data_IF_084400463155
#
_entry.id   IF_084400463155
#
_cell.length_a   1.000
_cell.length_b   1.000
_cell.length_c   1.000
_cell.angle_alpha   90.00
_cell.angle_beta   90.00
_cell.angle_gamma   90.00
#
_symmetry.space_group_name_H-M   'P 1'
#
loop_
_entity.id
_entity.type
_entity.pdbx_description
1 polymer ?
#
# COMPACT_ATOMS: atom_id res chain seq x y z
N UNK A 1 -15.33 22.49 -63.70
CA UNK A 1 -14.97 23.91 -62.21
C UNK A 1 -15.39 22.94 -61.12
N UNK A 2 -14.09 22.27 -60.44
CA UNK A 2 -14.39 21.74 -59.51
C UNK A 2 -14.04 22.37 -58.07
N UNK A 3 -15.32 22.61 -57.21
CA UNK A 3 -15.29 23.09 -55.77
C UNK A 3 -14.27 21.75 -54.98
N UNK A 4 -13.81 22.26 -54.45
CA UNK A 4 -12.77 21.75 -53.58
C UNK A 4 -13.51 21.90 -51.91
N UNK A 5 -14.32 21.46 -51.74
CA UNK A 5 -14.68 21.71 -50.27
C UNK A 5 -13.45 21.10 -49.12
N UNK A 6 -13.30 22.03 -48.82
CA UNK A 6 -12.36 21.83 -47.69
C UNK A 6 -13.20 21.31 -46.20
N UNK A 7 -12.96 20.12 -45.70
CA UNK A 7 -13.67 19.95 -44.28
C UNK A 7 -13.00 19.99 -43.17
N UNK A 8 -13.22 21.04 -42.66
CA UNK A 8 -11.97 21.31 -41.28
C UNK A 8 -12.90 20.43 -40.18
N UNK A 9 -11.79 19.42 -39.76
CA UNK A 9 -11.85 18.42 -38.86
C UNK A 9 -11.69 19.11 -37.46
N UNK A 10 -12.24 19.54 -36.67
CA UNK A 10 -12.38 19.95 -35.75
C UNK A 10 -12.11 18.78 -34.49
N UNK A 11 -10.53 19.01 -34.63
CA UNK A 11 -10.09 18.21 -32.85
C UNK A 11 -11.01 18.52 -31.70
N UNK A 12 -11.51 18.02 -31.28
CA UNK A 12 -12.08 18.34 -30.10
C UNK A 12 -11.14 17.63 -29.10
N UNK A 13 -9.74 18.23 -28.57
CA UNK A 13 -8.98 17.77 -27.56
C UNK A 13 -9.99 17.74 -26.61
N UNK A 14 -10.42 16.62 -25.80
CA UNK A 14 -11.08 16.35 -24.97
C UNK A 14 -10.06 15.94 -23.77
N UNK A 15 -9.86 17.18 -22.86
CA UNK A 15 -9.07 17.38 -21.32
C UNK A 15 -9.52 16.60 -20.91
N UNK A 16 -9.29 15.29 -20.30
CA UNK A 16 -9.91 14.60 -18.98
C UNK A 16 -9.21 15.33 -18.11
N UNK A 17 -9.94 16.27 -17.50
CA UNK A 17 -9.85 16.92 -16.30
C UNK A 17 -9.78 16.05 -15.11
N UNK A 18 -9.08 15.22 -14.79
CA UNK A 18 -8.61 14.22 -13.74
C UNK A 18 -9.40 15.37 -12.48
N UNK A 19 -9.82 14.58 -11.72
CA UNK A 19 -10.32 15.70 -10.22
C UNK A 19 -9.43 15.98 -9.46
N UNK A 20 -8.61 16.58 -9.12
CA UNK A 20 -7.42 16.44 -8.48
C UNK A 20 -8.39 16.81 -6.90
N UNK A 21 -9.05 16.01 -6.74
CA UNK A 21 -9.91 16.21 -5.07
C UNK A 21 -9.54 14.57 -4.43
N UNK A 22 -8.40 14.23 -4.90
CA UNK A 22 -7.69 12.83 -4.03
C UNK A 22 -6.19 13.21 -3.62
N UNK A 23 -5.62 14.39 -3.53
CA UNK A 23 -4.74 14.31 -3.02
C UNK A 23 -5.11 14.19 -1.24
N UNK A 24 -5.47 13.21 -0.66
CA UNK A 24 -5.31 13.31 0.83
C UNK A 24 -4.64 14.40 1.60
N UNK A 25 -4.89 15.06 1.89
CA UNK A 25 -4.34 15.89 2.89
C UNK A 25 -3.68 14.96 4.23
N UNK A 26 -2.30 14.49 4.12
CA UNK A 26 -1.76 13.65 4.78
C UNK A 26 -1.53 15.17 5.91
N UNK A 27 -1.84 14.75 7.12
CA UNK A 27 -1.26 15.85 8.20
C UNK A 27 -0.49 16.06 8.18
N UNK A 28 0.92 16.69 7.67
CA UNK A 28 2.46 17.13 8.53
C UNK A 28 2.58 16.66 9.51
N UNK A 29 1.40 16.76 10.65
CA UNK A 29 1.87 16.19 11.88
C UNK A 29 1.52 15.14 12.14
N UNK A 30 0.55 14.05 11.42
CA UNK A 30 0.67 12.49 11.34
C UNK A 30 2.50 12.02 10.98
N UNK A 31 2.90 12.75 9.42
CA UNK A 31 3.98 12.41 9.07
C UNK A 31 4.94 12.20 10.24
N UNK A 32 5.04 13.35 10.67
CA UNK A 32 5.97 14.36 11.57
C UNK A 32 6.07 12.74 13.07
N UNK A 33 5.18 12.67 13.44
CA UNK A 33 4.87 11.93 14.75
C UNK A 33 5.17 10.10 14.10
N UNK A 34 4.95 9.77 12.79
CA UNK A 34 5.44 8.86 12.16
C UNK A 34 6.77 9.12 12.10
N UNK A 35 7.67 9.25 11.71
CA UNK A 35 8.79 9.66 11.37
C UNK A 35 9.44 9.70 12.77
N UNK A 36 9.17 10.31 13.97
CA UNK A 36 9.89 10.49 15.10
C UNK A 36 9.35 9.17 15.54
N UNK A 37 8.29 8.04 15.75
CA UNK A 37 7.86 6.87 15.73
C UNK A 37 9.12 6.05 14.95
N UNK A 38 9.46 6.09 14.23
CA UNK A 38 9.97 4.98 13.40
C UNK A 38 11.40 4.87 13.56
N UNK A 39 11.87 6.25 14.84
CA UNK A 39 13.06 5.83 15.65
C UNK A 39 13.12 4.66 16.38
N UNK A 40 12.43 4.37 16.92
CA UNK A 40 11.95 3.01 17.69
C UNK A 40 12.33 1.81 17.13
N UNK A 41 11.74 1.94 15.84
CA UNK A 41 11.87 0.52 14.99
C UNK A 41 12.95 -0.43 14.45
N UNK A 42 12.80 -1.40 15.14
CA UNK A 42 14.21 -2.46 14.61
C UNK A 42 14.25 -3.46 14.11
N UNK A 43 12.67 -3.77 13.36
CA UNK A 43 12.48 -4.66 12.69
C UNK A 43 12.24 -3.73 10.93
N UNK A 44 13.02 -3.94 9.88
CA UNK A 44 12.63 -3.65 8.51
C UNK A 44 10.87 -4.00 7.69
N UNK A 45 10.65 -3.61 7.33
CA UNK A 45 9.21 -4.02 6.40
C UNK A 45 9.38 -5.26 5.76
N UNK A 46 10.67 -5.78 5.19
CA UNK A 46 10.81 -6.91 4.88
C UNK A 46 10.53 -7.91 5.61
N UNK A 47 11.50 -8.08 7.16
CA UNK A 47 11.49 -8.61 8.07
C UNK A 47 9.91 -8.89 8.73
N UNK A 48 8.74 -8.11 8.75
CA UNK A 48 7.43 -7.76 8.82
C UNK A 48 6.92 -8.85 7.94
N UNK A 49 6.68 -8.81 6.37
CA UNK A 49 6.49 -9.59 5.60
C UNK A 49 6.52 -10.56 5.73
N UNK A 50 8.00 -10.81 5.87
CA UNK A 50 8.45 -12.23 6.07
C UNK A 50 8.26 -13.34 7.77
N UNK A 51 7.88 -12.21 8.18
CA UNK A 51 6.88 -12.78 9.53
C UNK A 51 5.55 -13.25 9.74
N UNK A 52 4.74 -12.52 8.89
CA UNK A 52 3.37 -12.59 8.17
C UNK A 52 2.97 -13.63 7.43
N UNK A 53 4.35 -14.20 7.01
CA UNK A 53 4.03 -15.13 5.95
C UNK A 53 3.15 -16.44 6.39
N UNK A 54 3.46 -16.71 7.55
CA UNK A 54 3.09 -17.65 7.73
C UNK A 54 1.27 -17.83 7.81
N UNK A 55 0.48 -16.82 8.17
CA UNK A 55 -0.86 -16.25 8.77
C UNK A 55 -1.47 -15.98 7.02
N UNK A 56 -0.65 -15.94 5.40
CA UNK A 56 -1.06 -15.78 4.24
C UNK A 56 -0.28 -15.21 3.76
N UNK A 57 -0.32 -15.08 2.09
CA UNK A 57 0.31 -14.25 1.19
C UNK A 57 0.54 -12.69 1.55
N UNK A 58 0.97 -11.72 1.60
CA UNK A 58 1.45 -10.46 1.82
C UNK A 58 1.27 -9.90 0.92
N UNK A 59 0.25 -8.77 1.32
CA UNK A 59 -0.59 -7.82 0.28
C UNK A 59 -0.27 -6.24 0.33
N UNK A 60 -0.06 -6.18 1.37
CA UNK A 60 -0.11 -4.76 1.98
C UNK A 60 1.11 -4.61 3.30
N UNK A 61 1.76 -4.00 3.04
CA UNK A 61 2.75 -4.16 4.63
C UNK A 61 2.65 -2.62 5.19
N UNK A 62 2.54 -1.72 6.07
CA UNK A 62 3.00 -0.57 6.56
C UNK A 62 3.35 -0.21 7.70
N UNK A 63 4.07 0.82 8.69
CA UNK A 63 4.20 1.59 9.69
C UNK A 63 2.99 2.35 9.54
N UNK A 64 2.15 2.74 10.81
CA UNK A 64 1.49 3.55 11.69
C UNK A 64 1.62 3.87 12.74
N UNK A 65 1.38 5.11 13.62
CA UNK A 65 1.12 5.45 14.69
C UNK A 65 -0.31 5.00 14.80
N UNK A 66 -0.78 3.89 15.95
CA UNK A 66 -2.29 3.74 16.34
C UNK A 66 -2.11 3.69 17.90
N UNK A 67 -3.13 4.55 18.51
CA UNK A 67 -3.12 5.27 19.79
C UNK A 67 -1.84 5.75 20.47
N UNK A 68 -1.16 6.10 19.54
CA UNK A 68 0.20 6.69 20.54
C UNK A 68 1.60 5.74 20.49
N UNK A 69 1.26 4.70 19.52
CA UNK A 69 2.31 3.47 19.10
C UNK A 69 2.59 3.26 18.20
N UNK A 70 3.46 2.51 18.00
CA UNK A 70 4.65 2.51 16.03
C UNK A 70 4.23 1.07 16.27
N UNK A 71 3.03 0.88 15.04
CA UNK A 71 2.73 -0.39 14.59
C UNK A 71 3.18 -0.68 13.46
N UNK A 72 3.62 -2.04 13.43
CA UNK A 72 4.13 -2.97 11.86
C UNK A 72 3.00 -3.70 11.41
N UNK A 73 2.13 -3.24 10.70
CA UNK A 73 0.64 -3.63 9.98
C UNK A 73 1.30 -4.48 8.44
N UNK A 74 0.54 -6.09 8.50
CA UNK A 74 0.91 -6.78 7.34
C UNK A 74 -0.39 -7.24 6.90
N UNK A 75 -0.81 -6.99 5.69
CA UNK A 75 -2.27 -7.28 5.28
C UNK A 75 -2.17 -8.73 4.71
N UNK A 76 -2.26 -10.24 4.71
CA UNK A 76 -2.32 -10.61 4.41
C UNK A 76 -3.49 -11.65 3.42
N UNK A 77 -3.16 -12.42 2.78
CA UNK A 77 -4.38 -13.18 2.05
C UNK A 77 -4.28 -14.49 2.09
N UNK A 78 -5.44 -15.66 2.33
CA UNK A 78 -5.20 -16.89 2.36
C UNK A 78 -6.67 -17.25 1.67
N UNK A 79 -6.23 -17.79 0.28
CA UNK A 79 -7.85 -18.20 -0.55
C UNK A 79 -8.16 -16.46 -0.94
N UNK A 80 -9.82 -16.81 0.14
CA UNK A 80 -10.54 -15.84 -0.48
C UNK A 80 -10.94 -14.78 1.46
N UNK A 81 -9.69 -15.32 2.24
CA UNK A 81 -9.59 -14.43 3.52
C UNK A 81 -8.35 -13.97 3.77
N UNK A 82 -8.89 -12.48 4.13
CA UNK A 82 -8.11 -11.58 4.83
C UNK A 82 -7.82 -11.52 6.44
N UNK A 83 -6.27 -11.16 6.77
CA UNK A 83 -5.92 -10.96 8.04
C UNK A 83 -5.32 -9.67 8.19
N UNK A 84 -5.10 -8.93 9.26
CA UNK A 84 -4.31 -8.29 9.81
C UNK A 84 -3.14 -8.70 10.55
N UNK A 85 -1.78 -8.72 10.02
CA UNK A 85 -0.86 -9.44 10.94
C UNK A 85 -0.51 -8.38 11.78
N UNK A 86 0.21 -8.27 12.99
CA UNK A 86 0.41 -7.53 13.79
C UNK A 86 2.11 -7.86 14.22
N UNK A 87 2.88 -7.10 13.73
CA UNK A 87 4.14 -7.70 13.64
C UNK A 87 5.10 -6.73 14.86
N UNK A 88 5.48 -6.93 15.95
CA UNK A 88 6.15 -6.69 17.09
C UNK A 88 7.53 -5.56 16.36
N UNK A 89 7.36 -4.90 16.25
CA UNK A 89 8.83 -3.61 15.50
C UNK A 89 9.99 -3.85 16.07
N UNK A 90 9.89 -4.20 17.20
CA UNK A 90 11.38 -4.62 18.31
C UNK A 90 11.38 -5.74 18.31
N UNK A 91 11.38 -7.03 18.00
CA UNK A 91 11.79 -8.43 18.05
C UNK A 91 11.20 -9.13 16.58
N UNK A 92 10.56 -9.07 15.87
CA UNK A 92 10.01 -9.07 14.53
C UNK A 92 9.27 -10.46 14.85
N UNK A 93 8.40 -10.42 15.67
CA UNK A 93 7.56 -11.91 15.57
C UNK A 93 6.28 -11.24 15.53
N UNK A 94 4.94 -12.20 15.10
CA UNK A 94 3.85 -11.87 14.76
C UNK A 94 2.96 -11.37 16.69
N UNK A 95 2.91 -10.83 16.78
CA UNK A 95 2.09 -10.38 18.50
C UNK A 95 0.77 -10.16 18.05
N UNK A 96 -0.15 -10.45 16.90
CA UNK A 96 -1.19 -10.71 16.26
C UNK A 96 -2.20 -11.02 15.24
N UNK A 97 -3.06 -11.56 15.25
CA UNK A 97 -3.12 -11.77 13.41
C UNK A 97 -5.01 -11.77 13.68
N UNK A 98 -5.66 -11.08 12.93
CA UNK A 98 -7.18 -10.98 13.70
C UNK A 98 -7.58 -10.70 11.88
N UNK A 99 -8.58 -11.57 11.70
CA UNK A 99 -9.75 -11.63 10.64
C UNK A 99 -10.02 -10.70 9.95
N UNK A 100 -9.64 -9.98 8.82
CA UNK A 100 -10.72 -9.23 8.22
C UNK A 100 -11.91 -9.17 7.65
N UNK A 101 -13.26 -9.08 8.12
CA UNK A 101 -14.44 -9.71 7.76
C UNK A 101 -15.55 -8.10 7.35
N UNK A 102 -15.16 -6.97 7.16
CA UNK A 102 -15.81 -6.14 6.86
C UNK A 102 -14.96 -5.07 6.72
N UNK A 103 -16.41 -3.58 6.69
CA UNK A 103 -15.53 -2.30 6.36
C UNK A 103 -14.97 -1.68 5.50
N UNK A 104 -14.26 -0.86 5.43
CA UNK A 104 -13.17 0.11 4.63
C UNK A 104 -11.86 -1.06 4.70
N UNK A 105 -11.48 -1.71 5.67
CA UNK A 105 -9.96 -2.88 5.56
C UNK A 105 -10.39 -3.87 4.76
N UNK A 106 -11.55 -4.37 4.53
CA UNK A 106 -12.04 -5.76 3.66
C UNK A 106 -12.00 -4.85 2.43
N UNK A 107 -12.85 -4.04 2.13
CA UNK A 107 -12.53 -2.93 0.64
C UNK A 107 -11.02 -2.72 0.55
N UNK A 108 -10.54 -2.33 1.30
CA UNK A 108 -8.81 -2.10 0.89
C UNK A 108 -8.16 -3.46 0.56
N UNK A 109 -8.33 -4.62 1.57
CA UNK A 109 -7.64 -5.59 1.22
C UNK A 109 -7.88 -6.60 -0.09
N UNK A 110 -8.97 -6.47 -0.70
CA UNK A 110 -9.92 -6.64 -2.14
C UNK A 110 -8.63 -6.33 -2.96
N UNK A 111 -9.04 -5.02 -2.94
CA UNK A 111 -8.40 -4.18 -4.34
C UNK A 111 -6.70 -4.52 -4.21
N UNK A 112 -5.97 -4.05 -2.82
CA UNK A 112 -4.73 -4.61 -2.99
C UNK A 112 -4.56 -6.10 -3.10
N UNK A 113 -5.14 -6.99 -2.79
CA UNK A 113 -4.71 -8.48 -3.46
C UNK A 113 -5.11 -8.47 -5.18
N UNK A 114 -5.93 -7.65 -5.53
CA UNK A 114 -6.44 -7.45 -7.25
C UNK A 114 -5.35 -6.94 -8.08
N UNK A 115 -4.52 -5.94 -7.42
CA UNK A 115 -3.21 -5.31 -7.86
C UNK A 115 -2.15 -6.60 -7.36
N UNK A 116 -2.23 -7.13 -6.64
CA UNK A 116 -0.87 -8.14 -6.73
C UNK A 116 -1.21 -8.91 -7.36
N UNK A 117 -2.39 -9.24 -7.65
CA UNK A 117 -2.52 -10.65 -8.59
C UNK A 117 -2.28 -10.05 -10.20
N UNK A 118 -1.87 -8.65 -10.60
CA UNK A 118 -1.29 -8.38 -11.67
C UNK A 118 0.01 -7.43 -11.73
N UNK A 119 0.46 -7.84 -10.51
CA UNK A 119 1.73 -7.69 -9.96
C UNK A 119 2.79 -8.91 -10.51
N UNK A 120 3.91 -8.42 -11.14
CA UNK A 120 4.72 -9.29 -12.18
C UNK A 120 5.99 -9.98 -10.93
N UNK A 121 5.91 -8.89 -9.75
CA UNK A 121 7.16 -9.01 -8.44
C UNK A 121 6.38 -9.64 -7.49
N UNK A 122 6.59 -10.25 -6.12
CA UNK A 122 6.38 -10.07 -5.12
C UNK A 122 6.41 -8.49 -4.39
N UNK A 123 5.86 -8.61 -3.29
CA UNK A 123 5.84 -7.54 -2.55
C UNK A 123 7.16 -7.24 -1.53
N UNK A 124 7.76 -8.66 -1.13
CA UNK A 124 9.26 -9.19 -1.04
C UNK A 124 10.57 -8.44 -1.89
N UNK A 125 10.08 -9.15 -2.94
CA UNK A 125 11.30 -8.49 -3.90
C UNK A 125 10.71 -6.93 -4.07
N UNK A 126 10.31 -6.45 -4.18
CA UNK A 126 9.81 -4.78 -4.92
C UNK A 126 10.17 -3.81 -3.11
N UNK A 127 10.22 -4.37 -2.22
CA UNK A 127 10.73 -4.03 -0.87
C UNK A 127 12.14 -4.15 -0.80
N UNK A 128 12.65 -5.08 -1.04
CA UNK A 128 13.90 -5.17 -1.43
C UNK A 128 14.96 -4.61 -2.09
N UNK A 129 14.34 -4.23 -3.30
CA UNK A 129 14.48 -3.40 -4.38
C UNK A 129 14.62 -1.75 -3.99
N UNK A 130 14.18 -1.57 -3.74
CA UNK A 130 13.56 -0.31 -3.15
C UNK A 130 14.84 0.44 -2.00
N UNK A 131 15.07 -0.24 -1.36
CA UNK A 131 15.65 -0.47 -0.17
C UNK A 131 17.42 -0.07 -0.83
N UNK A 132 17.83 -1.21 -1.48
CA UNK A 132 18.58 -1.14 -2.15
C UNK A 132 19.12 -0.42 -2.83
N UNK A 133 18.06 0.28 -3.68
CA UNK A 133 18.24 1.42 -4.52
C UNK A 133 18.15 3.12 -3.44
N UNK A 134 17.31 3.31 -2.72
CA UNK A 134 17.30 4.22 -1.83
C UNK A 134 18.32 4.25 -0.70
N UNK A 135 19.07 3.27 -0.40
CA UNK A 135 20.23 2.95 0.67
C UNK A 135 19.25 3.66 1.56
N UNK A 136 18.23 3.03 2.10
CA UNK A 136 17.05 3.50 3.65
C UNK A 136 17.61 2.64 4.63
#
# INVERSE_FOLDING_TARGET
MRKTTIALAFLVAWCFAVPMGWAQKYDDKEHAELAKAMKAAKVSLQRGLSASAREGTPISAKYEVEHGKLQLSVYTMKGDKFSEVIVDHQTGKVAKAEPITGGEDLTAAKAQSEAMAKAKRSLDAAAAEAVKENKG
#
